data_IF_829357452665
#
_entry.id   IF_829357452665
#
_cell.length_a   1.000
_cell.length_b   1.000
_cell.length_c   1.000
_cell.angle_alpha   90.00
_cell.angle_beta   90.00
_cell.angle_gamma   90.00
#
_symmetry.space_group_name_H-M   'P 1'
#
loop_
_entity.id
_entity.type
_entity.pdbx_description
1 polymer ?
#
# COMPACT_ATOMS: atom_id res chain seq x y z
N UNK A 1 -30.93 -28.74 10.51
CA UNK A 1 -31.75 -27.72 10.08
C UNK A 1 -31.58 -26.14 10.69
N UNK A 2 -31.39 -25.37 9.82
CA UNK A 2 -31.17 -23.99 9.90
C UNK A 2 -32.14 -22.90 10.81
N UNK A 3 -32.09 -22.37 11.70
CA UNK A 3 -32.87 -22.10 12.65
C UNK A 3 -33.72 -20.30 11.43
N UNK A 4 -34.63 -20.48 11.95
CA UNK A 4 -35.46 -19.32 11.17
C UNK A 4 -34.88 -18.56 11.43
N UNK A 5 -35.11 -16.85 10.13
CA UNK A 5 -34.72 -15.52 10.51
C UNK A 5 -35.67 -15.27 10.83
N UNK A 6 -35.73 -14.42 12.43
CA UNK A 6 -36.74 -13.05 13.10
C UNK A 6 -37.22 -12.54 12.15
N UNK A 7 -38.28 -12.44 11.97
CA UNK A 7 -39.38 -11.78 10.98
C UNK A 7 -39.04 -10.09 10.83
N UNK A 8 -38.31 -9.64 11.53
CA UNK A 8 -37.60 -7.93 11.94
C UNK A 8 -36.49 -7.53 11.76
N UNK A 9 -35.49 -8.07 11.47
CA UNK A 9 -34.32 -7.77 10.87
C UNK A 9 -34.32 -6.68 9.74
N UNK A 10 -34.35 -5.88 9.90
CA UNK A 10 -33.86 -4.96 8.79
C UNK A 10 -32.36 -4.59 8.04
N UNK A 11 -31.66 -4.37 6.77
CA UNK A 11 -30.44 -4.62 6.13
C UNK A 11 -30.41 -2.69 6.55
N UNK A 12 -29.41 -2.31 7.58
CA UNK A 12 -28.49 -1.17 7.74
C UNK A 12 -27.78 -0.87 7.17
N UNK A 13 -27.44 0.63 6.38
CA UNK A 13 -26.57 0.81 5.36
C UNK A 13 -26.39 2.60 5.92
N UNK A 14 -25.05 3.24 5.77
CA UNK A 14 -25.10 4.58 5.82
C UNK A 14 -24.00 5.05 4.95
N UNK A 15 -24.22 6.65 4.74
CA UNK A 15 -22.97 6.87 3.99
C UNK A 15 -21.62 7.29 4.89
N UNK A 16 -21.05 7.92 4.01
CA UNK A 16 -19.14 7.70 4.78
C UNK A 16 -18.89 8.54 5.84
N UNK A 17 -19.69 9.69 5.94
CA UNK A 17 -20.30 10.19 7.19
C UNK A 17 -20.78 9.99 8.08
N UNK A 18 -21.40 8.82 7.86
CA UNK A 18 -22.96 8.16 8.85
C UNK A 18 -24.31 9.11 9.30
N UNK A 19 -24.28 10.75 8.31
CA UNK A 19 -25.20 11.58 8.31
C UNK A 19 -26.81 11.31 8.02
N UNK A 20 -26.62 10.30 7.03
CA UNK A 20 -27.80 9.50 6.60
C UNK A 20 -27.35 7.96 6.12
N UNK A 21 -28.40 7.19 6.83
CA UNK A 21 -28.63 5.91 7.56
C UNK A 21 -30.02 5.71 6.29
N UNK A 22 -29.92 4.40 5.87
CA UNK A 22 -30.93 3.11 5.30
C UNK A 22 -30.90 2.22 5.77
N UNK A 23 -32.29 2.04 6.26
CA UNK A 23 -32.69 0.38 6.28
C UNK A 23 -33.89 -0.16 5.43
N UNK A 24 -33.31 -1.11 4.76
CA UNK A 24 -34.52 -2.31 3.85
C UNK A 24 -34.64 -3.16 4.33
N UNK A 25 -35.74 -3.97 3.59
CA UNK A 25 -36.29 -5.20 4.01
C UNK A 25 -35.43 -6.12 3.94
N UNK A 26 -35.06 -7.34 4.44
CA UNK A 26 -34.58 -8.50 3.90
C UNK A 26 -34.98 -8.79 2.47
N UNK A 27 -35.98 -8.83 2.50
CA UNK A 27 -36.95 -9.31 1.29
C UNK A 27 -36.37 -8.39 -0.19
N UNK A 28 -35.58 -7.30 -0.02
CA UNK A 28 -34.94 -6.43 -1.08
C UNK A 28 -33.82 -7.43 -1.95
N UNK A 29 -34.57 -7.29 -3.38
CA UNK A 29 -33.89 -8.05 -4.75
C UNK A 29 -31.88 -7.64 -4.44
N UNK A 30 -31.07 -8.97 -4.57
CA UNK A 30 -29.83 -9.45 -4.93
C UNK A 30 -29.71 -7.53 -5.31
N UNK A 31 -28.06 -7.89 -5.67
CA UNK A 31 -27.47 -6.89 -5.85
C UNK A 31 -27.02 -6.76 -7.43
N UNK A 32 -27.60 -5.56 -8.17
CA UNK A 32 -27.57 -5.34 -9.57
C UNK A 32 -26.22 -4.44 -9.76
N UNK A 33 -25.35 -4.54 -10.12
CA UNK A 33 -24.27 -3.86 -10.96
C UNK A 33 -24.61 -3.69 -12.02
N UNK A 34 -24.74 -2.19 -12.29
CA UNK A 34 -24.83 -1.28 -13.52
C UNK A 34 -22.97 -1.12 -14.07
N UNK A 35 -22.85 -1.30 -15.78
CA UNK A 35 -22.21 -0.98 -16.38
C UNK A 35 -21.91 0.62 -17.25
N UNK A 36 -23.09 1.22 -17.09
CA UNK A 36 -23.26 2.07 -18.05
C UNK A 36 -22.69 3.54 -17.83
N UNK A 37 -22.22 4.01 -19.06
CA UNK A 37 -21.32 5.40 -18.86
C UNK A 37 -21.66 6.09 -17.82
N UNK A 38 -23.09 6.70 -17.18
CA UNK A 38 -23.45 7.54 -16.16
C UNK A 38 -22.69 6.85 -14.84
N UNK A 39 -23.48 5.67 -14.50
CA UNK A 39 -22.59 4.86 -13.26
C UNK A 39 -20.60 5.07 -13.34
N UNK A 40 -20.52 4.71 -14.42
CA UNK A 40 -18.99 5.24 -14.56
C UNK A 40 -18.34 6.58 -14.54
N UNK A 41 -18.95 7.48 -14.91
CA UNK A 41 -18.92 9.23 -14.25
C UNK A 41 -19.25 9.57 -13.23
N UNK A 42 -20.17 8.52 -12.48
CA UNK A 42 -20.46 9.28 -11.57
C UNK A 42 -20.08 7.98 -9.98
N UNK A 43 -19.47 7.21 -10.23
CA UNK A 43 -18.96 6.10 -9.24
C UNK A 43 -17.57 5.72 -9.38
N UNK A 44 -16.94 6.04 -10.64
CA UNK A 44 -15.56 5.92 -11.02
C UNK A 44 -15.35 4.37 -11.74
N UNK A 45 -16.18 3.80 -11.55
CA UNK A 45 -16.67 2.44 -12.37
C UNK A 45 -18.11 1.65 -12.23
N UNK A 46 -18.16 0.22 -12.50
CA UNK A 46 -19.27 -0.21 -12.25
C UNK A 46 -20.01 0.06 -10.80
N UNK A 47 -21.51 0.27 -11.02
CA UNK A 47 -22.08 0.62 -9.42
C UNK A 47 -22.95 -0.17 -9.33
N UNK A 48 -22.92 -0.45 -7.88
CA UNK A 48 -23.96 -1.93 -6.86
C UNK A 48 -25.04 -1.24 -6.66
N UNK A 49 -26.13 -1.86 -6.71
CA UNK A 49 -27.61 -1.10 -6.11
C UNK A 49 -28.15 -2.31 -5.41
N UNK A 50 -28.59 -2.05 -5.06
CA UNK A 50 -30.24 -3.28 -4.27
C UNK A 50 -31.15 -2.95 -4.64
N UNK A 51 -32.70 -3.35 -4.66
CA UNK A 51 -33.64 -2.80 -5.11
C UNK A 51 -34.52 -3.49 -4.14
N UNK A 52 -35.59 -2.26 -3.98
CA UNK A 52 -36.42 -2.52 -2.82
C UNK A 52 -37.95 -1.61 -3.43
N UNK A 53 -39.11 -1.71 -2.92
CA UNK A 53 -40.29 -0.43 -2.63
C UNK A 53 -39.86 0.01 -1.63
N UNK A 54 -39.94 1.30 -3.07
CA UNK A 54 -39.65 3.06 -2.19
C UNK A 54 -40.19 3.17 -0.56
N UNK A 55 -41.51 2.26 -0.55
CA UNK A 55 -42.77 2.40 0.55
C UNK A 55 -41.47 2.01 2.32
N UNK A 56 -40.55 0.72 1.53
CA UNK A 56 -40.29 0.12 2.07
C UNK A 56 -38.85 0.43 3.09
N UNK A 57 -38.33 1.60 2.09
CA UNK A 57 -36.97 2.17 2.87
C UNK A 57 -37.78 3.29 3.84
N UNK A 58 -36.48 2.85 5.41
CA UNK A 58 -36.83 3.91 5.84
C UNK A 58 -35.06 4.88 5.99
N UNK A 59 -35.67 6.15 6.44
CA UNK A 59 -34.56 6.69 6.09
C UNK A 59 -34.82 7.35 7.74
N UNK A 60 -32.58 7.50 8.28
CA UNK A 60 -32.84 8.72 8.73
C UNK A 60 -31.73 10.06 8.42
N UNK A 61 -31.53 11.10 8.35
CA UNK A 61 -31.12 12.51 7.93
C UNK A 61 -31.41 12.36 5.99
N UNK A 62 -32.64 11.37 5.57
CA UNK A 62 -33.10 12.12 4.48
C UNK A 62 -33.16 13.68 3.95
N UNK A 63 -33.56 14.74 4.90
CA UNK A 63 -33.15 15.74 4.11
C UNK A 63 -31.31 15.89 3.92
N UNK A 64 -30.22 15.40 4.22
CA UNK A 64 -29.22 15.37 4.18
C UNK A 64 -28.93 14.71 2.70
N UNK A 65 -29.79 14.39 2.00
CA UNK A 65 -29.77 13.79 0.61
C UNK A 65 -30.27 14.75 -0.15
N UNK A 66 -29.25 15.23 -1.08
CA UNK A 66 -29.34 16.03 -2.45
C UNK A 66 -30.47 14.95 -3.78
N UNK A 67 -31.26 15.09 -3.83
CA UNK A 67 -31.84 14.59 -5.42
C UNK A 67 -31.67 15.37 -6.62
N UNK A 68 -31.44 15.30 -7.71
CA UNK A 68 -31.33 15.84 -8.64
C UNK A 68 -31.83 14.71 -9.80
N UNK A 69 -32.71 15.49 -11.39
CA UNK A 69 -32.95 14.40 -12.33
C UNK A 69 -31.70 14.70 -13.42
N UNK A 70 -31.41 12.69 -13.29
CA UNK A 70 -30.44 12.44 -14.01
C UNK A 70 -30.65 12.18 -15.37
N UNK A 71 -31.74 11.89 -15.37
CA UNK A 71 -32.81 12.32 -16.83
C UNK A 71 -33.72 12.38 -17.00
N UNK A 72 -35.21 12.48 -17.44
CA UNK A 72 -36.06 12.80 -17.63
C UNK A 72 -36.71 12.40 -16.77
N UNK A 73 -36.69 10.63 -16.78
CA UNK A 73 -37.31 9.64 -16.30
C UNK A 73 -36.78 9.03 -14.74
N UNK A 74 -35.62 9.51 -14.60
CA UNK A 74 -34.69 9.54 -13.20
C UNK A 74 -34.10 10.11 -12.49
N UNK A 75 -34.70 9.83 -10.92
CA UNK A 75 -33.56 10.97 -9.79
C UNK A 75 -32.55 10.32 -8.91
N UNK A 76 -31.43 10.82 -8.70
CA UNK A 76 -30.30 9.97 -8.18
C UNK A 76 -30.04 11.20 -6.89
N UNK A 77 -29.87 10.33 -5.78
CA UNK A 77 -29.80 11.16 -4.19
C UNK A 77 -28.44 11.25 -3.58
N UNK A 78 -27.80 11.93 -3.67
CA UNK A 78 -26.46 11.83 -2.47
C UNK A 78 -26.21 12.63 -1.22
N UNK A 79 -25.84 11.98 -0.86
CA UNK A 79 -25.09 12.79 0.53
C UNK A 79 -24.23 14.30 0.27
N UNK A 80 -24.81 15.49 0.78
CA UNK A 80 -24.61 16.58 0.66
C UNK A 80 -23.24 16.91 1.44
N UNK A 81 -22.81 15.97 2.56
CA UNK A 81 -21.75 16.29 3.31
C UNK A 81 -20.39 15.90 2.86
N UNK A 82 -20.84 14.43 2.55
CA UNK A 82 -19.55 13.26 2.04
C UNK A 82 -19.73 13.15 0.27
N UNK A 83 -20.48 13.13 -0.20
CA UNK A 83 -20.65 13.19 -1.69
C UNK A 83 -21.25 11.76 -1.72
N UNK A 84 -20.95 11.08 -0.92
CA UNK A 84 -21.62 9.39 -0.74
C UNK A 84 -23.23 9.43 -1.67
N UNK A 85 -22.78 8.60 -2.89
CA UNK A 85 -24.01 8.21 -3.53
C UNK A 85 -25.06 7.46 -2.94
N UNK A 86 -26.16 7.36 -2.64
CA UNK A 86 -27.44 7.08 -1.67
C UNK A 86 -28.21 6.16 -2.20
N UNK A 87 -29.03 6.47 -3.20
CA UNK A 87 -29.98 6.11 -4.38
C UNK A 87 -29.99 6.41 -5.73
N UNK A 88 -30.97 5.59 -6.47
CA UNK A 88 -31.65 6.25 -7.80
C UNK A 88 -33.36 5.85 -7.61
N UNK A 89 -33.78 6.32 -7.73
CA UNK A 89 -34.84 5.82 -8.44
C UNK A 89 -36.02 6.98 -10.00
N UNK A 90 -37.18 6.10 -10.41
CA UNK A 90 -37.69 6.86 -11.36
C UNK A 90 -38.67 7.76 -11.00
N UNK A 91 -38.59 8.61 -11.61
CA UNK A 91 -39.59 9.43 -11.47
C UNK A 91 -41.30 8.76 -11.53
N UNK A 92 -41.89 9.20 -10.45
CA UNK A 92 -43.25 8.76 -10.46
C UNK A 92 -43.05 7.20 -10.56
N UNK A 93 -42.16 6.25 -10.23
CA UNK A 93 -41.60 4.93 -10.00
C UNK A 93 -42.05 4.49 -8.82
N UNK A 94 -42.42 3.30 -8.39
CA UNK A 94 -42.14 2.63 -6.60
C UNK A 94 -41.44 2.06 -6.30
N UNK A 95 -40.73 1.94 -7.17
CA UNK A 95 -39.03 1.01 -6.92
C UNK A 95 -38.01 2.41 -7.09
N UNK A 96 -37.07 1.69 -5.59
CA UNK A 96 -35.98 2.64 -5.58
C UNK A 96 -34.85 1.69 -5.84
N UNK A 97 -33.20 2.09 -5.83
CA UNK A 97 -32.38 1.03 -5.87
C UNK A 97 -31.49 1.68 -4.96
N UNK A 98 -31.30 1.14 -3.96
CA UNK A 98 -30.25 1.69 -2.64
C UNK A 98 -28.91 0.97 -3.28
N UNK A 99 -28.05 2.10 -3.05
CA UNK A 99 -26.44 1.97 -3.28
C UNK A 99 -25.99 0.57 -2.24
N UNK A 100 -25.43 -0.60 -2.74
CA UNK A 100 -24.70 -1.91 -1.96
C UNK A 100 -23.57 -1.02 -0.95
N UNK A 101 -23.24 -0.07 -1.51
CA UNK A 101 -21.67 0.29 -0.73
C UNK A 101 -21.85 1.02 -0.01
N UNK A 102 -23.56 1.46 0.84
CA UNK A 102 -23.66 2.19 1.97
C UNK A 102 -23.56 0.82 3.12
N UNK A 103 -23.71 -0.45 2.84
CA UNK A 103 -23.83 -1.54 4.00
C UNK A 103 -22.33 -2.40 3.84
N UNK A 104 -21.40 -1.59 3.76
CA UNK A 104 -20.35 -2.06 3.54
C UNK A 104 -19.86 -3.79 3.24
N UNK A 105 -18.81 -4.40 3.87
CA UNK A 105 -18.97 -6.05 4.15
C UNK A 105 -19.80 -6.82 4.72
N UNK A 106 -20.41 -6.19 5.43
CA UNK A 106 -21.47 -6.57 5.98
C UNK A 106 -22.77 -7.15 5.10
N UNK A 107 -23.35 -6.62 3.77
CA UNK A 107 -23.85 -6.97 2.97
C UNK A 107 -24.04 -8.39 2.75
N UNK A 108 -25.24 -9.32 3.22
CA UNK A 108 -25.71 -10.31 2.93
C UNK A 108 -26.39 -11.10 1.69
N UNK A 109 -26.10 -10.05 1.03
CA UNK A 109 -26.35 -10.45 -0.94
C UNK A 109 -25.45 -10.37 -2.09
N UNK A 110 -25.65 -11.23 -3.07
CA UNK A 110 -24.93 -11.40 -3.80
C UNK A 110 -24.91 -10.74 -5.12
N UNK A 111 -24.38 -10.66 -5.98
CA UNK A 111 -24.12 -9.90 -7.51
C UNK A 111 -25.73 -11.05 -8.02
N UNK A 112 -26.83 -10.64 -8.36
CA UNK A 112 -27.66 -11.76 -9.22
C UNK A 112 -27.91 -11.25 -10.51
N UNK A 113 -27.38 -9.52 -11.04
CA UNK A 113 -27.45 -9.37 -12.62
C UNK A 113 -26.20 -8.47 -12.84
N UNK A 114 -25.52 -8.48 -13.63
CA UNK A 114 -24.85 -7.22 -14.57
C UNK A 114 -25.37 -6.91 -15.76
N UNK A 115 -25.35 -5.24 -16.04
CA UNK A 115 -26.65 -4.61 -16.60
C UNK A 115 -25.68 -3.65 -17.29
N UNK A 116 -25.85 -3.51 -18.55
CA UNK A 116 -25.28 -2.90 -19.53
C UNK A 116 -23.55 -3.44 -19.43
N UNK A 117 -22.99 -4.66 -19.54
CA UNK A 117 -21.96 -5.21 -19.25
C UNK A 117 -21.23 -5.03 -20.90
N UNK A 118 -21.90 -4.84 -22.23
CA UNK A 118 -21.38 -4.23 -23.16
C UNK A 118 -20.45 -2.84 -22.99
N UNK A 119 -21.09 -2.17 -22.03
CA UNK A 119 -20.17 -0.53 -21.86
C UNK A 119 -19.14 -0.72 -20.69
N UNK A 120 -18.83 -2.27 -20.25
CA UNK A 120 -17.60 -1.93 -19.04
C UNK A 120 -16.29 -1.57 -19.93
N UNK A 121 -15.95 -0.84 -18.77
CA UNK A 121 -14.79 -0.43 -19.18
C UNK A 121 -13.79 -1.65 -19.13
N UNK A 122 -12.65 -1.54 -20.52
CA UNK A 122 -11.73 -2.30 -20.27
C UNK A 122 -11.00 -2.89 -18.96
N UNK A 123 -10.51 -1.58 -18.29
CA UNK A 123 -10.12 -1.45 -17.20
C UNK A 123 -10.68 -2.76 -15.73
N UNK A 124 -11.72 -2.21 -16.55
CA UNK A 124 -12.58 -3.75 -15.24
C UNK A 124 -12.34 -5.11 -15.77
N UNK A 125 -12.01 -5.41 -15.99
CA UNK A 125 -11.13 -7.41 -15.95
C UNK A 125 -11.05 -7.68 -14.45
N UNK A 126 -11.21 -8.64 -14.31
CA UNK A 126 -11.11 -9.29 -13.20
C UNK A 126 -10.16 -9.84 -12.38
N UNK A 127 -10.10 -9.64 -10.82
CA UNK A 127 -8.86 -8.92 -9.93
C UNK A 127 -7.39 -9.37 -10.30
N UNK A 128 -6.46 -8.53 -10.62
CA UNK A 128 -5.26 -8.65 -10.19
C UNK A 128 -5.24 -9.08 -8.55
N UNK A 129 -5.36 -10.11 -8.29
CA UNK A 129 -5.19 -10.75 -6.81
C UNK A 129 -3.93 -11.06 -6.56
N UNK A 130 -2.99 -10.33 -5.45
CA UNK A 130 -1.87 -10.75 -5.09
C UNK A 130 -1.51 -9.19 -4.11
N UNK A 131 -0.37 -9.83 -3.32
CA UNK A 131 0.13 -8.34 -2.38
C UNK A 131 0.54 -7.06 -3.41
N UNK A 132 0.13 -6.20 -3.03
CA UNK A 132 0.86 -4.90 -3.28
C UNK A 132 2.42 -4.55 -3.80
N UNK A 133 2.64 -5.04 -5.26
CA UNK A 133 4.10 -4.81 -5.27
C UNK A 133 4.13 -3.17 -4.80
N UNK A 134 5.38 -2.66 -4.58
CA UNK A 134 6.43 -1.82 -4.25
C UNK A 134 6.12 -0.47 -4.91
N UNK A 135 5.38 -0.85 -6.21
CA UNK A 135 5.43 0.72 -6.79
C UNK A 135 4.08 0.91 -6.93
N UNK A 136 3.33 -0.14 -6.64
CA UNK A 136 1.89 0.53 -6.00
C UNK A 136 1.84 0.61 -4.83
N UNK A 137 2.38 0.60 -3.74
CA UNK A 137 2.36 1.20 -2.42
C UNK A 137 3.13 2.85 -2.51
N UNK A 138 4.69 2.63 -3.83
CA UNK A 138 4.70 4.11 -3.52
C UNK A 138 3.22 4.98 -3.97
N UNK A 139 2.53 4.68 -5.18
CA UNK A 139 1.68 5.73 -5.54
C UNK A 139 0.41 5.84 -4.94
N UNK A 140 0.17 4.81 -3.73
CA UNK A 140 -0.44 5.10 -2.72
C UNK A 140 -0.32 5.79 -1.77
N UNK A 141 0.84 5.84 -1.41
CA UNK A 141 2.00 7.00 -0.18
C UNK A 141 1.87 8.37 -0.88
N UNK A 142 2.32 8.47 -2.06
CA UNK A 142 1.67 9.76 -2.93
C UNK A 142 0.63 10.54 -2.74
N UNK A 143 -0.47 9.80 -2.30
CA UNK A 143 -1.46 10.11 -1.93
C UNK A 143 -1.90 10.87 -1.23
N UNK A 144 -1.18 11.18 0.32
CA UNK A 144 -1.52 11.48 1.49
C UNK A 144 -0.92 12.50 1.96
N UNK A 145 -1.25 13.52 2.53
CA UNK A 145 -0.46 14.53 2.84
C UNK A 145 0.02 14.68 4.37
N UNK A 146 1.02 14.43 4.62
CA UNK A 146 1.33 15.21 6.10
C UNK A 146 2.90 16.47 5.69
N UNK A 147 2.82 16.80 5.04
CA UNK A 147 3.80 18.18 4.79
C UNK A 147 3.75 19.17 6.05
N UNK A 148 4.56 19.11 7.03
CA UNK A 148 4.82 19.94 7.98
C UNK A 148 6.30 20.88 7.89
N UNK A 149 6.68 21.44 8.28
CA UNK A 149 7.60 22.63 8.12
C UNK A 149 9.23 21.72 9.03
N UNK A 150 8.58 21.18 9.52
CA UNK A 150 9.65 20.02 10.21
C UNK A 150 9.58 18.59 9.86
N UNK A 151 9.00 18.19 9.17
CA UNK A 151 8.70 17.04 8.36
C UNK A 151 8.77 16.94 6.74
N UNK A 152 10.14 16.00 6.53
CA UNK A 152 10.15 15.99 4.91
C UNK A 152 9.62 14.43 4.72
N UNK A 153 8.78 13.94 3.22
CA UNK A 153 9.48 12.38 2.58
C UNK A 153 9.83 12.42 2.19
N UNK A 154 10.36 10.91 2.36
CA UNK A 154 11.37 10.30 1.61
C UNK A 154 11.26 8.66 1.11
N UNK A 155 11.90 7.86 0.53
CA UNK A 155 11.46 6.60 0.31
C UNK A 155 13.10 5.59 0.40
N UNK A 156 13.23 4.93 0.72
CA UNK A 156 14.48 3.67 0.70
C UNK A 156 14.28 2.76 0.25
N UNK A 157 15.29 2.28 -0.38
CA UNK A 157 15.57 0.76 -0.93
C UNK A 157 16.43 -0.13 0.50
N UNK A 158 16.13 -1.05 0.27
CA UNK A 158 16.77 -2.47 0.98
C UNK A 158 17.31 -3.08 -0.55
N UNK A 159 18.71 -3.99 -0.60
CA UNK A 159 18.80 -5.15 -0.92
C UNK A 159 20.18 -5.17 -0.29
N UNK A 160 20.10 -6.96 -0.83
CA UNK A 160 20.97 -7.77 0.14
C UNK A 160 21.15 -9.20 -0.43
N UNK A 161 22.65 -9.25 -0.32
CA UNK A 161 23.35 -10.72 -1.17
C UNK A 161 22.21 -12.03 -0.62
N UNK A 162 22.33 -11.93 0.58
CA UNK A 162 21.77 -13.28 1.37
C UNK A 162 22.54 -13.56 2.56
N UNK A 163 24.25 -12.86 2.03
CA UNK A 163 25.33 -13.10 3.28
C UNK A 163 25.06 -12.68 4.71
N UNK A 164 24.88 -13.85 5.97
CA UNK A 164 24.18 -13.77 7.25
C UNK A 164 25.37 -13.12 8.22
N UNK A 165 26.57 -13.26 7.31
CA UNK A 165 27.99 -13.04 8.76
C UNK A 165 27.71 -11.45 8.71
N UNK A 166 28.06 -11.53 10.45
CA UNK A 166 28.00 -10.38 11.02
C UNK A 166 29.35 -9.19 9.89
N UNK A 167 28.31 -7.85 9.88
CA UNK A 167 29.29 -7.10 9.03
C UNK A 167 31.02 -6.65 9.94
N UNK A 168 31.41 -6.73 9.12
CA UNK A 168 32.78 -6.10 9.60
C UNK A 168 33.31 -4.60 9.45
N UNK A 169 32.41 -4.08 8.34
CA UNK A 169 32.49 -2.59 7.81
C UNK A 169 31.31 -1.96 7.63
N UNK A 170 30.89 -1.06 8.09
CA UNK A 170 29.30 -0.14 7.72
C UNK A 170 30.31 1.08 7.13
N UNK A 171 29.57 1.45 5.95
CA UNK A 171 30.30 2.45 5.45
C UNK A 171 28.53 3.15 5.00
N UNK A 172 29.24 4.45 5.66
CA UNK A 172 27.88 5.48 5.44
C UNK A 172 27.92 6.84 5.00
N UNK A 173 26.79 6.79 4.11
CA UNK A 173 27.08 8.41 3.36
C UNK A 173 26.01 8.82 3.03
N UNK A 174 25.98 10.52 3.26
CA UNK A 174 24.51 11.41 3.16
C UNK A 174 25.63 12.15 1.71
N UNK A 175 24.40 12.67 0.86
CA UNK A 175 24.81 13.25 -0.26
C UNK A 175 23.87 13.90 -0.41
N UNK A 176 23.89 15.23 -0.66
CA UNK A 176 22.70 16.04 -1.57
C UNK A 176 22.57 16.85 -2.59
N UNK A 177 22.01 16.58 -3.89
CA UNK A 177 21.71 17.52 -5.03
C UNK A 177 21.37 18.70 -4.84
N UNK A 178 22.13 19.34 -5.58
CA UNK A 178 21.26 21.06 -5.22
C UNK A 178 20.32 21.07 -6.62
N UNK A 179 19.74 20.37 -6.69
CA UNK A 179 18.71 20.14 -7.88
C UNK A 179 18.23 18.81 -7.95
N UNK A 180 17.05 18.51 -8.41
CA UNK A 180 15.85 17.06 -9.06
C UNK A 180 16.48 17.04 -10.07
N UNK A 181 17.65 17.35 -11.46
CA UNK A 181 18.09 16.81 -12.15
C UNK A 181 19.73 15.94 -11.75
N UNK A 182 19.89 16.71 -11.05
CA UNK A 182 21.67 16.03 -10.29
C UNK A 182 21.50 15.57 -9.40
N UNK A 183 19.61 15.20 -8.10
CA UNK A 183 19.27 14.02 -7.89
C UNK A 183 18.72 13.07 -8.87
N UNK A 184 18.71 12.94 -9.52
CA UNK A 184 18.43 11.67 -11.07
C UNK A 184 19.49 10.98 -11.51
N UNK A 185 20.72 11.76 -11.37
CA UNK A 185 21.87 11.47 -11.86
C UNK A 185 22.49 11.11 -10.37
N UNK A 186 22.40 11.09 -9.34
CA UNK A 186 22.91 10.37 -7.74
C UNK A 186 22.03 9.22 -8.17
N UNK A 187 20.83 9.42 -8.19
CA UNK A 187 20.18 7.94 -8.66
C UNK A 187 20.70 6.98 -9.37
N UNK A 188 20.71 7.44 -10.45
CA UNK A 188 21.39 6.25 -11.54
C UNK A 188 22.85 5.28 -11.22
N UNK A 189 23.41 6.56 -10.85
CA UNK A 189 24.46 5.96 -9.89
C UNK A 189 24.85 5.41 -8.97
N UNK A 190 23.52 5.32 -8.01
CA UNK A 190 23.03 4.51 -7.03
C UNK A 190 22.78 3.11 -7.47
N UNK A 191 21.70 3.19 -8.27
CA UNK A 191 21.20 2.07 -8.81
C UNK A 191 22.39 0.88 -9.76
N UNK A 192 23.22 1.54 -10.55
CA UNK A 192 24.20 0.95 -10.44
C UNK A 192 25.61 0.56 -9.44
N UNK A 193 25.26 1.29 -8.73
CA UNK A 193 26.36 0.58 -7.35
C UNK A 193 25.52 -0.38 -6.92
N UNK A 194 24.14 -0.61 -6.51
CA UNK A 194 23.87 -1.79 -6.03
C UNK A 194 24.04 -2.41 -6.57
N UNK A 195 23.61 -2.61 -8.31
CA UNK A 195 23.91 -3.91 -8.59
C UNK A 195 25.28 -4.44 -8.70
N UNK A 196 26.05 -3.55 -8.96
CA UNK A 196 27.55 -3.92 -8.26
C UNK A 196 28.20 -4.58 -7.25
N UNK A 197 27.41 -4.37 -5.88
CA UNK A 197 27.49 -4.22 -4.64
C UNK A 197 27.26 -5.70 -4.38
N UNK A 198 25.71 -5.81 -5.31
CA UNK A 198 25.06 -7.46 -4.94
C UNK A 198 26.02 -8.64 -5.19
N UNK A 199 26.89 -8.34 -6.31
CA UNK A 199 27.71 -9.36 -6.90
C UNK A 199 29.00 -9.16 -6.39
N UNK A 200 29.08 -8.82 -5.37
CA UNK A 200 30.62 -8.59 -4.88
C UNK A 200 30.52 -9.38 -3.56
N UNK A 201 31.41 -10.55 -3.74
CA UNK A 201 32.26 -11.63 -2.90
C UNK A 201 32.03 -10.49 -1.04
N UNK A 202 31.66 -10.48 -0.27
CA UNK A 202 31.64 -9.95 0.85
C UNK A 202 30.61 -9.01 1.14
N UNK A 203 29.92 -8.66 0.20
CA UNK A 203 28.87 -7.85 0.54
C UNK A 203 27.64 -8.42 1.29
N UNK A 204 27.26 -7.70 2.30
CA UNK A 204 25.99 -8.03 2.98
C UNK A 204 24.77 -7.72 2.37
N UNK A 205 24.58 -5.98 2.55
CA UNK A 205 23.52 -5.17 2.62
C UNK A 205 23.49 -3.97 2.04
N UNK A 206 22.91 -3.01 1.20
CA UNK A 206 22.87 -2.31 1.62
C UNK A 206 21.18 -1.56 1.66
N UNK A 207 21.01 -0.13 2.10
CA UNK A 207 20.03 0.33 2.81
C UNK A 207 20.12 2.04 2.21
N UNK A 208 19.57 2.20 0.83
CA UNK A 208 19.96 3.68 -0.02
C UNK A 208 18.84 4.35 -0.17
N UNK A 209 18.52 5.78 -0.14
CA UNK A 209 17.27 6.25 0.00
C UNK A 209 17.44 8.02 -0.22
N UNK A 210 16.30 8.54 -0.39
CA UNK A 210 16.00 10.25 -0.69
C UNK A 210 15.03 10.37 0.19
N UNK A 211 14.59 11.73 0.97
CA UNK A 211 14.16 12.46 1.25
C UNK A 211 14.61 14.01 0.49
N UNK A 212 13.69 14.72 -0.10
CA UNK A 212 13.76 15.91 -0.84
C UNK A 212 14.70 15.59 -2.32
N UNK A 213 16.12 16.30 -1.93
CA UNK A 213 17.40 16.47 -2.65
C UNK A 213 18.27 15.94 -1.76
N UNK A 214 18.19 15.11 -0.44
CA UNK A 214 18.87 14.49 0.72
C UNK A 214 19.09 12.97 0.15
N UNK A 215 20.25 12.54 -0.56
CA UNK A 215 20.60 10.77 -0.38
C UNK A 215 20.74 10.24 0.78
N UNK A 216 20.67 9.33 0.88
CA UNK A 216 21.57 8.48 2.16
C UNK A 216 21.76 7.38 1.72
N UNK A 217 22.87 6.40 2.16
CA UNK A 217 23.34 5.22 1.75
C UNK A 217 24.28 4.93 3.25
N UNK A 218 23.51 3.56 3.33
CA UNK A 218 24.39 2.40 4.52
C UNK A 218 24.92 1.40 3.88
N UNK A 219 25.63 0.85 3.73
CA UNK A 219 26.10 -0.52 3.33
C UNK A 219 26.90 -1.41 4.43
N UNK A 220 26.60 -2.82 4.17
CA UNK A 220 27.42 -3.25 5.32
C UNK A 220 28.34 -4.25 4.72
N UNK A 221 29.51 -4.63 5.00
CA UNK A 221 30.94 -5.70 4.49
C UNK A 221 31.19 -6.39 5.57
N UNK A 222 31.60 -7.79 5.04
CA UNK A 222 32.34 -8.70 5.95
C UNK A 222 33.61 -7.93 6.03
N UNK A 223 33.99 -7.35 5.60
CA UNK A 223 35.29 -6.91 5.69
C UNK A 223 35.78 -5.64 4.84
N UNK A 224 37.05 -4.49 4.58
CA UNK A 224 36.99 -3.62 4.31
C UNK A 224 37.97 -3.69 2.89
N UNK A 225 37.68 -5.03 2.66
CA UNK A 225 39.28 -4.95 1.20
C UNK A 225 37.55 -5.15 0.17
N UNK A 226 36.42 -6.09 0.98
CA UNK A 226 35.79 -6.18 -0.41
C UNK A 226 34.87 -5.35 -0.61
N UNK A 227 34.12 -4.38 0.27
CA UNK A 227 34.09 -3.10 -0.23
C UNK A 227 34.65 -2.01 -0.63
N UNK A 228 36.50 -1.91 -0.76
CA UNK A 228 36.98 -1.10 -1.34
C UNK A 228 37.28 -2.10 -2.94
N UNK A 229 36.87 -3.17 -3.29
CA UNK A 229 37.19 -4.06 -4.57
C UNK A 229 35.65 -3.33 -4.92
N UNK A 230 34.37 -3.49 -3.93
CA UNK A 230 33.19 -2.68 -5.40
C UNK A 230 33.16 -1.34 -5.61
N UNK A 231 33.75 -0.68 -4.40
CA UNK A 231 33.92 1.25 -4.72
C UNK A 231 34.66 0.83 -6.15
N UNK A 232 35.90 -0.28 -6.07
CA UNK A 232 36.51 0.86 -7.54
C UNK A 232 35.68 0.31 -9.23
N UNK A 233 34.70 -0.38 -8.70
CA UNK A 233 34.00 -0.61 -10.36
C UNK A 233 33.15 0.65 -10.49
N UNK A 234 31.58 0.64 -10.39
CA UNK A 234 31.15 2.10 -11.18
C UNK A 234 31.20 3.39 -10.28
N UNK A 235 31.53 3.10 -8.91
CA UNK A 235 31.65 3.76 -7.47
C UNK A 235 32.53 5.05 -7.92
N UNK A 236 33.98 4.25 -8.70
CA UNK A 236 34.79 5.07 -9.29
C UNK A 236 34.87 6.11 -10.17
N UNK A 237 33.68 6.06 -11.19
CA UNK A 237 32.96 6.71 -12.22
C UNK A 237 31.87 8.09 -11.37
N UNK A 238 31.41 7.13 -10.13
CA UNK A 238 30.71 8.71 -10.31
C UNK A 238 31.70 8.96 -8.99
N UNK A 239 32.59 8.85 -8.17
CA UNK A 239 33.83 9.72 -7.56
C UNK A 239 34.64 10.92 -8.36
N UNK A 240 34.83 10.41 -9.74
CA UNK A 240 35.19 11.07 -10.85
C UNK A 240 34.47 12.48 -11.06
N UNK A 241 33.02 11.87 -11.29
CA UNK A 241 32.13 13.13 -11.59
C UNK A 241 31.70 13.68 -10.58
N UNK A 242 31.91 13.63 -9.27
CA UNK A 242 31.89 14.11 -7.95
C UNK A 242 32.75 15.23 -7.42
N UNK A 243 33.95 14.61 -8.28
CA UNK A 243 35.41 15.83 -7.97
C UNK A 243 35.63 16.62 -9.20
N UNK A 244 34.89 16.21 -10.23
CA UNK A 244 35.65 17.04 -11.83
C UNK A 244 34.31 17.45 -12.24
N UNK A 245 32.93 17.72 -12.13
CA UNK A 245 31.90 17.86 -12.54
C UNK A 245 30.88 18.54 -11.71
N UNK A 246 30.22 19.92 -11.97
CA UNK A 246 28.94 20.01 -11.11
C UNK A 246 27.82 18.80 -10.29
N UNK A 247 28.68 17.95 -9.32
CA UNK A 247 27.74 16.64 -9.63
C UNK A 247 26.94 16.05 -8.45
N UNK A 248 27.14 17.30 -7.00
CA UNK A 248 26.47 17.21 -5.54
C UNK A 248 26.44 18.47 -5.41
N UNK A 249 26.00 18.97 -4.43
CA UNK A 249 25.95 20.15 -3.66
C UNK A 249 26.81 20.29 -2.67
N UNK A 250 26.37 18.78 -1.75
CA UNK A 250 27.40 18.57 -0.91
C UNK A 250 27.68 16.77 -0.83
N UNK A 251 28.44 16.36 0.01
CA UNK A 251 28.77 14.67 0.33
C UNK A 251 29.43 14.64 1.57
N UNK A 252 28.83 13.52 2.40
CA UNK A 252 29.72 13.29 3.41
C UNK A 252 29.86 11.38 3.23
N UNK A 253 31.38 10.82 3.66
CA UNK A 253 30.90 9.63 3.64
C UNK A 253 32.04 9.14 4.55
N UNK A 254 31.57 8.04 5.61
CA UNK A 254 32.30 7.88 6.85
C UNK A 254 32.52 5.86 6.68
N UNK A 255 33.46 5.20 6.83
CA UNK A 255 33.77 3.95 6.95
C UNK A 255 34.00 3.90 8.23
N UNK A 256 32.82 2.55 9.39
CA UNK A 256 33.00 2.19 10.41
C UNK A 256 33.06 0.95 10.61
N UNK A 257 34.38 0.77 11.73
CA UNK A 257 34.65 -0.84 12.04
C UNK A 257 33.64 -0.95 13.42
N UNK A 258 32.98 -2.14 13.40
CA UNK A 258 32.03 -2.05 14.89
C UNK A 258 32.86 -2.88 16.42
N UNK A 259 33.12 -2.07 17.17
CA UNK A 259 33.77 -1.81 18.49
C UNK A 259 32.82 -3.66 19.22
N UNK A 260 31.43 -4.29 19.05
CA UNK A 260 30.93 -4.99 19.29
C UNK A 260 29.70 -4.91 18.40
N UNK A 261 29.48 -6.14 18.42
CA UNK A 261 28.32 -6.82 17.96
C UNK A 261 27.62 -7.74 18.71
N UNK A 262 26.03 -7.50 19.05
CA UNK A 262 25.43 -8.47 19.78
C UNK A 262 24.65 -9.38 19.53
N UNK A 263 24.58 -10.46 20.55
CA UNK A 263 24.07 -11.56 19.72
C UNK A 263 22.50 -11.66 19.27
N UNK A 264 22.20 -12.12 18.44
CA UNK A 264 21.14 -12.15 17.59
C UNK A 264 20.32 -13.45 18.06
N UNK A 265 18.71 -12.98 18.74
CA UNK A 265 18.16 -13.74 19.07
C UNK A 265 16.40 -13.25 18.25
N UNK A 266 16.46 -15.22 18.27
CA UNK A 266 14.91 -15.29 17.44
C UNK A 266 13.87 -15.70 18.25
N UNK A 267 12.56 -15.59 17.92
CA UNK A 267 11.85 -16.33 19.53
C UNK A 267 11.21 -17.99 18.46
N UNK A 268 11.24 -18.69 19.24
CA UNK A 268 10.96 -20.02 19.05
C UNK A 268 9.56 -20.17 18.80
N UNK A 269 8.87 -20.64 18.12
CA UNK A 269 7.29 -20.57 17.76
C UNK A 269 6.40 -21.64 18.89
N UNK A 270 7.46 -22.50 19.03
CA UNK A 270 7.17 -23.69 19.54
C UNK A 270 6.51 -23.08 21.11
N UNK A 271 7.41 -22.75 22.00
CA UNK A 271 7.48 -22.31 23.35
C UNK A 271 7.70 -21.12 23.64
N UNK A 272 7.87 -20.04 22.69
CA UNK A 272 8.00 -18.40 22.67
C UNK A 272 8.91 -17.99 23.07
N UNK A 273 10.50 -19.00 23.48
CA UNK A 273 11.35 -18.61 24.34
C UNK A 273 12.42 -18.09 23.19
N UNK A 274 13.32 -16.82 23.72
CA UNK A 274 14.24 -16.28 22.91
C UNK A 274 15.28 -16.93 22.72
N UNK A 275 16.00 -17.75 21.85
CA UNK A 275 16.93 -18.04 21.33
C UNK A 275 18.15 -17.41 20.68
N UNK A 276 19.38 -17.83 21.30
CA UNK A 276 20.77 -16.68 20.70
C UNK A 276 20.91 -17.29 19.65
N UNK A 277 21.03 -17.36 18.10
CA UNK A 277 21.53 -17.86 16.97
C UNK A 277 22.43 -17.16 16.49
N UNK A 278 23.70 -17.15 17.60
CA UNK A 278 24.54 -16.48 17.09
C UNK A 278 25.34 -17.68 16.11
N UNK A 279 25.02 -18.78 16.67
CA UNK A 279 26.16 -19.73 16.44
C UNK A 279 25.36 -20.56 14.49
N UNK A 280 24.04 -19.95 14.25
CA UNK A 280 23.10 -20.37 13.87
C UNK A 280 22.78 -22.09 14.18
N UNK A 281 22.50 -22.56 15.15
CA UNK A 281 21.60 -23.70 15.28
C UNK A 281 20.11 -23.22 15.22
N UNK A 282 19.68 -24.52 14.73
CA UNK A 282 18.22 -24.51 14.48
C UNK A 282 17.50 -25.10 14.66
N UNK A 283 17.48 -25.89 16.62
CA UNK A 283 16.63 -26.16 17.39
C UNK A 283 16.32 -25.12 18.21
N UNK A 284 15.25 -25.13 19.20
CA UNK A 284 14.99 -24.09 20.42
C UNK A 284 15.71 -25.99 20.92
N UNK A 285 16.67 -25.00 22.40
CA UNK A 285 17.19 -25.23 23.20
C UNK A 285 16.41 -26.00 24.70
N UNK A 286 15.04 -25.47 24.85
CA UNK A 286 14.27 -25.74 25.45
C UNK A 286 13.03 -26.61 25.45
N UNK A 287 12.71 -26.62 23.66
CA UNK A 287 11.26 -27.68 23.40
C UNK A 287 11.83 -28.06 22.52
N UNK A 288 12.74 -28.73 21.41
CA UNK A 288 13.71 -28.90 20.32
C UNK A 288 12.74 -28.30 19.12
N UNK A 289 11.73 -27.63 19.36
CA UNK A 289 11.58 -27.17 18.13
C UNK A 289 12.35 -26.94 16.87
N UNK A 290 11.79 -26.56 16.07
CA UNK A 290 12.59 -25.82 14.94
C UNK A 290 12.51 -24.49 14.91
N UNK A 291 13.51 -23.88 14.71
CA UNK A 291 13.48 -22.62 14.44
C UNK A 291 13.91 -21.87 13.83
N UNK A 292 12.99 -20.34 13.73
CA UNK A 292 13.09 -19.68 12.26
C UNK A 292 14.11 -19.92 11.74
N UNK A 293 14.26 -19.55 10.45
CA UNK A 293 15.68 -18.83 9.66
C UNK A 293 16.35 -17.84 10.43
N UNK A 294 17.88 -17.98 10.65
CA UNK A 294 18.24 -16.67 10.98
C UNK A 294 18.37 -15.69 10.30
N UNK A 295 18.06 -14.65 10.37
CA UNK A 295 17.82 -13.29 9.78
C UNK A 295 18.96 -12.83 9.96
N UNK A 296 19.29 -11.98 7.89
CA UNK A 296 20.60 -11.35 7.89
C UNK A 296 20.42 -10.26 8.64
N UNK A 297 21.69 -9.59 8.88
CA UNK A 297 22.11 -8.95 10.03
C UNK A 297 21.39 -7.12 9.68
N UNK A 298 21.57 -6.85 8.16
CA UNK A 298 20.96 -5.69 8.10
C UNK A 298 20.06 -5.97 6.50
#
# INVERSE_FOLDING_TARGET
MSKPAEPNATLGGACHCGRVAVHVPPSSAGVVVCHCEDCQKLHGGPFAMLVADRTDVRWEGEADVQWYRSSPENERGFCVHCGSRIAKRPVGGTKIMVSAGLFGHALPRTVVKNVWLEQKPAWVTASRTGPLTPDELVALALSEPIGSPTAEYGYSLRASSGNKRPPGVIALTWIAAADAAERERIRAHSRQNVADFVEEPGFISIVTGFTGLRGFTVTAWEDEASMKRALSKHHAVAMKELFGERFVASVWTSVWTPTRMNRLWVRCVGCGALEDVSDDHRACTKCEAALPERPAFW
#
